data_IF_860563953749
#
_entry.id   IF_860563953749
#
_cell.length_a   1.000
_cell.length_b   1.000
_cell.length_c   1.000
_cell.angle_alpha   90.00
_cell.angle_beta   90.00
_cell.angle_gamma   90.00
#
_symmetry.space_group_name_H-M   'P 1'
#
loop_
_entity.id
_entity.type
_entity.pdbx_description
1 polymer ?
#
# COMPACT_ATOMS: atom_id res chain seq x y z
N UNK A 1 -10.29 1.32 21.59
CA UNK A 1 -9.25 0.56 21.26
C UNK A 1 -9.00 -0.54 20.61
N UNK A 2 -10.54 -1.39 20.84
CA UNK A 2 -10.66 -3.02 19.53
C UNK A 2 -10.65 -2.53 18.23
N UNK A 3 -10.90 -1.42 17.89
CA UNK A 3 -10.48 -0.86 16.46
C UNK A 3 -9.17 -0.72 16.05
N UNK A 4 -8.10 -0.23 16.87
CA UNK A 4 -6.88 -0.03 16.47
C UNK A 4 -6.38 -0.88 16.50
N UNK A 5 -6.43 -2.55 17.63
CA UNK A 5 -6.16 -3.61 17.83
C UNK A 5 -6.32 -4.13 16.40
N UNK A 6 -7.17 -4.64 16.13
CA UNK A 6 -8.24 -5.47 14.55
C UNK A 6 -7.30 -4.65 13.67
N UNK A 7 -6.70 -3.42 13.26
CA UNK A 7 -6.12 -2.93 12.22
C UNK A 7 -4.81 -3.21 12.11
N UNK A 8 -4.25 -3.30 13.45
CA UNK A 8 -2.91 -3.78 13.88
C UNK A 8 -2.63 -5.53 12.76
N UNK A 9 -3.81 -5.95 13.82
CA UNK A 9 -3.39 -7.43 13.48
C UNK A 9 -4.06 -7.93 12.13
N UNK A 10 -4.46 -7.06 11.50
CA UNK A 10 -5.02 -7.46 10.26
C UNK A 10 -3.62 -7.20 9.19
N UNK A 11 -3.47 -6.05 9.13
CA UNK A 11 -1.97 -5.59 8.40
C UNK A 11 -0.74 -6.88 8.82
N UNK A 12 -0.79 -7.28 9.96
CA UNK A 12 0.07 -8.59 10.56
C UNK A 12 -0.27 -9.76 9.70
N UNK A 13 -0.98 -10.09 9.61
CA UNK A 13 -1.82 -11.23 9.34
C UNK A 13 -2.16 -11.54 7.46
N UNK A 14 -1.92 -9.91 7.07
CA UNK A 14 -1.84 -10.06 5.39
C UNK A 14 -0.56 -10.40 5.70
N UNK A 15 0.49 -9.67 6.30
CA UNK A 15 2.33 -9.89 6.03
C UNK A 15 2.78 -10.87 6.25
N UNK A 16 2.05 -11.77 7.40
CA UNK A 16 2.31 -13.57 7.36
C UNK A 16 1.84 -14.20 6.17
N UNK A 17 1.21 -14.15 5.79
CA UNK A 17 0.37 -14.67 4.85
C UNK A 17 1.10 -14.60 3.75
N UNK A 18 1.25 -13.44 3.29
CA UNK A 18 2.38 -12.58 2.26
C UNK A 18 3.91 -13.39 1.97
N UNK A 19 4.51 -14.05 3.30
CA UNK A 19 5.67 -14.04 3.47
C UNK A 19 5.27 -15.43 3.52
N UNK A 20 4.30 -16.24 3.75
CA UNK A 20 4.31 -17.82 3.41
C UNK A 20 4.38 -18.33 2.00
N UNK A 21 3.14 -17.77 1.30
CA UNK A 21 2.85 -17.22 0.02
C UNK A 21 4.48 -17.31 -0.66
N UNK A 22 5.07 -16.35 -0.65
CA UNK A 22 6.28 -16.19 -0.74
C UNK A 22 7.33 -17.58 -0.50
N UNK A 23 7.32 -18.06 0.48
CA UNK A 23 8.22 -19.02 0.71
C UNK A 23 7.67 -20.28 0.07
N UNK A 24 6.19 -20.56 -0.07
CA UNK A 24 5.57 -21.75 -1.21
C UNK A 24 6.23 -21.64 -2.65
N UNK A 25 6.35 -20.12 -2.52
CA UNK A 25 7.04 -20.42 -4.48
C UNK A 25 8.25 -20.84 -4.54
N UNK A 26 8.92 -20.43 -3.49
CA UNK A 26 10.69 -20.73 -3.41
C UNK A 26 10.43 -21.87 -3.48
N UNK A 27 9.68 -22.54 -2.55
CA UNK A 27 9.70 -24.34 -2.50
C UNK A 27 9.71 -24.66 -3.68
N UNK A 28 8.67 -24.15 -4.66
CA UNK A 28 8.24 -24.45 -6.10
C UNK A 28 7.26 -25.56 -5.91
N UNK A 29 6.77 -25.66 -4.94
CA UNK A 29 5.52 -26.07 -4.84
C UNK A 29 3.58 -25.92 -5.54
N UNK A 30 3.92 -24.47 -6.00
CA UNK A 30 2.98 -23.89 -6.81
C UNK A 30 3.77 -22.66 -7.41
N UNK A 31 3.02 -23.48 -9.09
CA UNK A 31 3.62 -22.66 -10.59
C UNK A 31 2.81 -21.80 -10.65
N UNK A 32 1.75 -20.99 -9.72
CA UNK A 32 1.33 -19.77 -9.94
C UNK A 32 1.94 -18.55 -10.11
N UNK A 33 1.35 -17.68 -11.01
CA UNK A 33 1.46 -16.51 -11.15
C UNK A 33 1.66 -15.52 -9.54
N UNK A 34 2.95 -14.75 -9.96
CA UNK A 34 3.30 -13.84 -8.72
C UNK A 34 2.22 -12.97 -8.38
N UNK A 35 0.83 -12.56 -9.21
CA UNK A 35 -0.30 -11.59 -9.38
C UNK A 35 -0.90 -12.88 -8.30
N UNK A 36 -0.83 -14.00 -7.73
CA UNK A 36 -1.65 -14.20 -6.92
C UNK A 36 -1.26 -13.93 -5.43
N UNK A 37 -0.15 -13.85 -5.48
CA UNK A 37 0.22 -14.20 -4.26
C UNK A 37 0.14 -13.28 -3.52
N UNK A 38 -0.04 -11.81 -4.15
CA UNK A 38 0.02 -10.52 -3.96
C UNK A 38 -1.77 -9.65 -3.70
N UNK A 39 -2.46 -10.87 -3.62
CA UNK A 39 -4.06 -10.74 -4.10
C UNK A 39 -4.70 -10.52 -2.25
N UNK A 40 -4.09 -10.97 -1.67
CA UNK A 40 -4.41 -10.79 0.21
C UNK A 40 -4.00 -9.13 0.13
N UNK A 41 -2.56 -8.10 -0.42
CA UNK A 41 -2.23 -7.46 0.09
C UNK A 41 -3.56 -6.25 -0.95
N UNK A 42 -3.31 -6.83 -2.18
CA UNK A 42 -4.53 -6.03 -2.88
C UNK A 42 -5.77 -5.93 -2.60
N UNK A 43 -6.35 -6.71 -2.59
CA UNK A 43 -7.70 -6.21 -1.57
C UNK A 43 -7.67 -5.25 -0.51
N UNK A 44 -6.53 -5.69 0.77
CA UNK A 44 -6.66 -4.91 1.08
C UNK A 44 -6.26 -3.51 1.35
N UNK A 45 -5.28 -3.01 0.15
CA UNK A 45 -5.13 -1.63 -0.09
C UNK A 45 -6.23 -0.91 -1.36
N UNK A 46 -7.03 -1.44 -2.14
CA UNK A 46 -8.40 -1.75 -2.24
C UNK A 46 -9.30 -0.99 -2.04
N UNK A 47 -9.52 -1.76 -0.32
CA UNK A 47 -10.30 -1.45 0.52
C UNK A 47 -10.26 0.02 1.46
N UNK A 48 -8.69 0.40 1.27
CA UNK A 48 -8.08 1.45 2.03
C UNK A 48 -8.50 2.35 0.85
N UNK A 49 -8.26 2.67 -0.20
CA UNK A 49 -8.83 3.36 -1.46
C UNK A 49 -9.79 3.94 -0.63
N UNK A 50 -10.81 2.68 -1.41
CA UNK A 50 -12.86 2.85 -1.72
C UNK A 50 -12.63 4.13 -0.13
N UNK A 51 -12.33 3.04 0.73
CA UNK A 51 -13.04 3.91 2.19
C UNK A 51 -12.62 5.56 2.42
N UNK A 52 -11.74 5.43 1.92
CA UNK A 52 -10.95 6.93 1.72
C UNK A 52 -11.97 8.00 0.99
N UNK A 53 -11.65 7.09 -0.26
CA UNK A 53 -12.35 8.32 -1.62
C UNK A 53 -13.75 8.07 -1.39
N UNK A 54 -14.78 6.76 -0.95
CA UNK A 54 -16.03 7.00 -0.36
C UNK A 54 -16.26 8.24 0.52
N UNK A 55 -15.52 8.40 1.95
CA UNK A 55 -15.51 9.03 2.71
C UNK A 55 -15.20 10.69 2.32
N UNK A 56 -14.31 10.91 1.25
CA UNK A 56 -14.17 12.34 0.43
C UNK A 56 -15.36 12.37 -0.78
N UNK A 57 -16.02 11.59 -1.44
CA UNK A 57 -17.43 11.99 -2.05
C UNK A 57 -18.48 11.99 -0.94
N UNK A 58 -18.77 11.35 -0.47
CA UNK A 58 -19.73 11.60 0.80
C UNK A 58 -19.79 13.05 1.22
N UNK A 59 -18.31 13.15 1.42
CA UNK A 59 -18.00 14.52 2.57
C UNK A 59 -18.36 15.98 0.91
N UNK A 60 -18.07 15.96 0.05
CA UNK A 60 -18.07 16.96 -1.01
C UNK A 60 -19.60 17.14 -1.23
N UNK A 61 -20.09 16.34 -1.10
CA UNK A 61 -21.57 16.93 -1.08
C UNK A 61 -22.30 17.88 0.28
N UNK A 62 -21.90 18.23 0.76
CA UNK A 62 -22.16 18.71 2.43
C UNK A 62 -21.33 19.46 3.21
N UNK A 63 -20.15 20.28 2.26
CA UNK A 63 -19.73 21.51 2.25
C UNK A 63 -18.52 21.61 1.51
N UNK A 64 -18.98 23.38 1.25
CA UNK A 64 -18.44 24.30 0.79
C UNK A 64 -17.39 25.07 1.61
N UNK A 65 -16.75 25.46 0.82
CA UNK A 65 -15.27 25.56 1.98
C UNK A 65 -14.10 24.76 2.97
N UNK A 66 -13.44 24.26 2.60
CA UNK A 66 -11.97 24.10 2.96
C UNK A 66 -10.90 23.18 2.09
N UNK A 67 -10.29 24.13 1.83
CA UNK A 67 -8.90 24.19 0.83
C UNK A 67 -7.91 23.31 1.38
N UNK A 68 -7.97 23.51 3.06
CA UNK A 68 -6.42 23.25 3.74
C UNK A 68 -6.82 21.34 3.62
N UNK A 69 -7.65 20.91 3.79
CA UNK A 69 -7.61 19.32 4.04
C UNK A 69 -8.08 18.49 3.07
N UNK A 70 -8.21 19.39 1.27
CA UNK A 70 -7.70 17.96 0.64
C UNK A 70 -6.70 17.43 0.07
N UNK A 71 -5.59 18.45 0.61
CA UNK A 71 -4.44 18.46 -0.23
C UNK A 71 -3.59 17.12 0.72
N UNK A 72 -4.07 17.17 1.77
CA UNK A 72 -3.48 15.56 2.91
C UNK A 72 -4.23 14.60 2.35
N UNK A 73 -5.46 14.83 2.16
CA UNK A 73 -6.34 13.46 1.61
C UNK A 73 -6.13 12.83 0.13
N UNK A 74 -5.60 14.15 -0.45
CA UNK A 74 -4.81 13.28 -1.81
C UNK A 74 -3.82 12.99 -1.79
N UNK A 75 -2.91 12.85 -1.14
CA UNK A 75 -1.28 12.60 -0.77
C UNK A 75 -1.84 11.35 0.24
N UNK A 76 -2.41 10.90 0.63
CA UNK A 76 -3.02 9.64 1.10
C UNK A 76 -3.45 8.68 0.03
N UNK A 77 -4.21 9.31 -0.66
CA UNK A 77 -4.08 8.14 -1.72
C UNK A 77 -3.48 8.05 -2.84
N UNK A 78 -2.64 8.99 -3.15
CA UNK A 78 -1.38 8.61 -4.19
C UNK A 78 -0.60 8.22 -3.26
N UNK A 79 -0.03 8.38 -2.25
CA UNK A 79 0.27 7.14 -1.62
C UNK A 79 -0.04 5.43 -2.10
N UNK A 80 -1.01 5.08 -1.33
CA UNK A 80 -1.41 4.33 -1.57
C UNK A 80 -1.59 3.55 -3.06
N UNK A 81 -1.79 4.16 -4.50
CA UNK A 81 -1.43 4.11 -5.45
C UNK A 81 -0.45 4.19 -6.20
N UNK A 82 0.41 4.84 -5.57
CA UNK A 82 1.84 4.46 -5.95
C UNK A 82 2.68 3.39 -5.00
N UNK A 83 1.81 2.85 -3.88
CA UNK A 83 2.43 1.62 -3.41
C UNK A 83 2.02 0.67 -4.48
N UNK A 84 0.73 0.37 -4.69
CA UNK A 84 0.48 -0.68 -5.80
C UNK A 84 0.57 -0.15 -6.92
N UNK A 85 1.18 0.27 -7.42
CA UNK A 85 1.98 0.55 -8.69
C UNK A 85 3.76 -0.19 -8.40
N UNK A 86 4.21 -0.20 -7.05
CA UNK A 86 5.47 -0.90 -6.97
C UNK A 86 5.41 -2.24 -7.00
N UNK A 87 4.11 -2.79 -5.88
CA UNK A 87 3.61 -4.22 -6.02
C UNK A 87 3.48 -4.81 -7.54
N UNK A 88 2.86 -3.66 -8.39
CA UNK A 88 3.01 -4.39 -9.61
C UNK A 88 4.09 -4.66 -9.93
N UNK A 89 4.65 -3.91 -10.01
CA UNK A 89 6.28 -3.42 -10.62
C UNK A 89 7.30 -4.39 -10.44
N UNK A 90 6.99 -5.14 -9.07
CA UNK A 90 7.26 -6.01 -7.95
C UNK A 90 7.60 -7.57 -8.71
N UNK A 91 6.07 -7.23 -9.02
CA UNK A 91 5.47 -8.59 -9.15
C UNK A 91 5.69 -8.96 -10.49
N UNK A 92 5.51 -8.12 -11.34
CA UNK A 92 6.52 -8.25 -13.16
C UNK A 92 7.69 -8.84 -12.98
N UNK A 93 8.62 -7.92 -12.14
CA UNK A 93 10.00 -8.28 -12.00
C UNK A 93 10.39 -9.74 -11.36
N UNK A 94 9.51 -10.43 -10.73
CA UNK A 94 9.94 -11.79 -9.88
C UNK A 94 9.10 -12.48 -11.04
N UNK A 95 8.11 -12.35 -11.96
CA UNK A 95 7.72 -13.06 -12.95
C UNK A 95 8.35 -13.16 -14.26
N UNK A 96 9.04 -12.30 -14.28
CA UNK A 96 9.52 -12.36 -15.90
C UNK A 96 11.37 -11.75 -15.11
N UNK A 97 12.54 -13.20 -15.30
CA UNK A 97 13.75 -13.44 -14.47
C UNK A 97 14.75 -12.52 -15.37
N UNK A 98 13.96 -10.82 -15.50
CA UNK A 98 15.22 -10.12 -15.94
C UNK A 98 16.04 -9.50 -15.10
N UNK A 99 17.26 -9.63 -15.92
CA UNK A 99 19.01 -9.00 -14.61
C UNK A 99 18.28 -7.46 -14.80
N UNK A 100 17.34 -6.81 -13.95
CA UNK A 100 16.76 -6.19 -13.56
C UNK A 100 17.76 -5.68 -12.48
N UNK A 101 18.87 -4.74 -11.50
CA UNK A 101 18.80 -4.54 -10.35
C UNK A 101 17.83 -4.38 -9.58
N UNK A 102 17.42 -5.74 -8.38
CA UNK A 102 16.35 -5.34 -7.31
C UNK A 102 16.57 -4.14 -6.74
N UNK A 103 17.50 -3.34 -6.67
CA UNK A 103 17.35 -2.23 -6.15
C UNK A 103 16.83 -0.68 -7.15
N UNK A 104 16.45 -0.69 -8.20
CA UNK A 104 15.62 -0.02 -9.02
C UNK A 104 14.04 -0.36 -8.40
N UNK A 105 13.54 -1.55 -8.44
CA UNK A 105 12.17 -1.84 -7.67
C UNK A 105 12.30 -1.08 -6.10
N UNK A 106 12.91 -0.77 -5.10
CA UNK A 106 12.91 -0.22 -4.16
C UNK A 106 13.15 1.32 -3.97
N UNK A 107 13.24 1.80 -5.33
CA UNK A 107 13.16 3.32 -5.42
C UNK A 107 11.65 3.69 -4.98
N UNK A 108 10.77 3.15 -5.23
CA UNK A 108 9.36 3.82 -4.83
C UNK A 108 9.39 3.32 -3.33
N UNK A 109 9.21 2.30 -2.68
CA UNK A 109 9.34 2.24 -1.45
C UNK A 109 10.13 3.19 -0.65
N UNK A 110 11.30 3.60 -0.98
CA UNK A 110 12.37 4.69 -0.54
C UNK A 110 11.70 6.59 -0.63
N UNK A 111 10.75 6.43 -1.64
CA UNK A 111 9.91 7.39 -1.77
C UNK A 111 8.88 7.77 -0.85
N UNK A 112 8.32 6.39 -0.53
CA UNK A 112 7.19 6.04 -0.17
C UNK A 112 7.92 6.43 1.74
N UNK A 113 8.86 6.06 2.12
CA UNK A 113 9.17 5.83 3.37
C UNK A 113 9.56 7.38 3.95
N UNK A 114 10.18 7.99 2.95
CA UNK A 114 10.65 9.65 3.37
C UNK A 114 9.45 10.65 3.06
N UNK A 115 8.46 9.93 2.52
CA UNK A 115 6.79 10.87 2.52
C UNK A 115 6.53 11.23 4.19
N UNK A 116 6.65 9.58 4.48
CA UNK A 116 5.83 9.28 5.72
C UNK A 116 6.54 10.12 6.80
N UNK A 117 7.94 9.97 6.62
CA UNK A 117 8.81 11.08 7.62
C UNK A 117 8.81 12.31 7.94
N UNK A 118 8.31 12.20 6.61
CA UNK A 118 7.56 14.73 6.28
C UNK A 118 6.67 14.60 6.82
N UNK A 119 5.88 13.49 6.78
CA UNK A 119 4.34 13.44 7.59
C UNK A 119 4.50 14.20 9.13
N UNK A 120 5.04 12.40 9.43
CA UNK A 120 5.52 12.62 10.67
C UNK A 120 5.91 13.93 11.21
N UNK A 121 7.35 14.23 10.71
CA UNK A 121 7.82 15.51 11.33
C UNK A 121 7.25 16.79 11.32
N UNK A 122 6.68 17.22 10.11
CA UNK A 122 5.72 18.63 10.47
C UNK A 122 4.31 18.59 11.62
N UNK A 123 3.89 16.89 11.62
CA UNK A 123 3.43 16.84 12.46
C UNK A 123 3.88 17.07 14.58
N UNK A 124 4.99 16.51 14.25
CA UNK A 124 5.63 16.47 15.90
C UNK A 124 6.39 18.17 15.66
N UNK A 125 6.22 18.79 15.10
CA UNK A 125 6.91 20.29 14.81
C UNK A 125 5.91 21.23 15.19
N UNK A 126 4.61 21.38 15.16
CA UNK A 126 3.48 21.63 15.92
C UNK A 126 2.60 21.73 16.35
#
# INVERSE_FOLDING_TARGET
>A
MAALILRCLVTWLSLMLFMIFVLLKLDKLITWNWFLIFIPMWIYDLIVILYWGLKIGLRHRNTDSRERNSAQNIWRIVSGCLKLFFELLLCIYLQYDYNLKLFYVFIPFWSLLLGLVVEAGILAFH
#
